data_IF_799241381398
#
_entry.id   IF_799241381398
#
_cell.length_a   1.000
_cell.length_b   1.000
_cell.length_c   1.000
_cell.angle_alpha   90.00
_cell.angle_beta   90.00
_cell.angle_gamma   90.00
#
_symmetry.space_group_name_H-M   'P 1'
#
loop_
_entity.id
_entity.type
_entity.pdbx_description
1 polymer ?
#
# COMPACT_ATOMS: atom_id res chain seq x y z
N UNK A 1 6.87 -6.62 5.40
CA UNK A 1 6.84 -5.59 5.07
C UNK A 1 8.32 -5.05 4.51
N UNK A 2 8.22 -4.10 3.81
CA UNK A 2 9.33 -3.41 3.33
C UNK A 2 10.11 -2.32 4.15
N UNK A 3 11.49 -1.94 4.10
CA UNK A 3 12.03 -1.17 4.89
C UNK A 3 12.80 -0.23 3.57
N UNK A 4 12.65 0.82 3.79
CA UNK A 4 13.67 1.57 2.31
C UNK A 4 14.10 2.95 3.15
N UNK A 5 15.05 3.78 2.10
CA UNK A 5 15.23 5.20 2.27
C UNK A 5 14.71 6.19 1.64
N UNK A 6 13.55 7.11 1.61
CA UNK A 6 13.22 8.03 0.81
C UNK A 6 13.84 9.36 1.26
N UNK A 7 14.62 10.18 0.07
CA UNK A 7 15.39 11.38 0.50
C UNK A 7 16.18 11.47 1.67
N UNK A 8 16.78 10.26 2.19
CA UNK A 8 17.31 10.16 3.62
C UNK A 8 16.54 10.15 4.88
N UNK A 9 15.10 9.68 4.89
CA UNK A 9 14.33 9.12 5.58
C UNK A 9 13.97 7.70 5.81
N UNK A 10 13.92 7.39 6.31
CA UNK A 10 13.94 5.54 6.54
C UNK A 10 12.49 5.78 6.63
N UNK A 11 11.68 4.69 5.83
CA UNK A 11 10.44 4.77 6.20
C UNK A 11 10.32 2.96 5.75
N UNK A 12 9.37 2.55 6.82
CA UNK A 12 8.28 1.28 6.94
C UNK A 12 7.16 1.16 6.65
N UNK A 13 7.06 0.29 4.99
CA UNK A 13 5.82 -0.06 4.79
C UNK A 13 5.50 -1.66 5.15
N UNK A 14 4.30 -1.56 5.60
CA UNK A 14 3.75 -2.98 6.20
C UNK A 14 2.17 -2.92 5.45
N UNK A 15 2.33 -3.65 4.42
CA UNK A 15 1.26 -4.34 3.70
C UNK A 15 0.44 -5.27 4.57
N UNK A 16 -1.31 -5.35 5.15
CA UNK A 16 -1.97 -6.20 5.58
C UNK A 16 -2.55 -6.49 4.47
N UNK A 17 -3.41 -7.74 4.31
CA UNK A 17 -4.32 -8.33 3.94
C UNK A 17 -4.92 -9.30 4.98
N UNK A 18 -6.25 -8.79 5.72
CA UNK A 18 -6.88 -9.65 6.71
C UNK A 18 -7.57 -10.28 6.19
N UNK A 19 -7.94 -11.77 6.49
CA UNK A 19 -8.79 -12.55 6.34
C UNK A 19 -10.21 -12.13 6.43
N UNK A 20 -10.94 -12.60 5.64
CA UNK A 20 -12.66 -12.27 5.84
C UNK A 20 -13.40 -12.57 7.04
N UNK A 21 -12.97 -13.63 7.41
CA UNK A 21 -13.40 -14.49 9.02
C UNK A 21 -12.52 -14.67 9.59
N UNK A 22 -12.46 -13.19 10.89
CA UNK A 22 -11.79 -13.71 12.75
C UNK A 22 -10.68 -12.38 12.12
N UNK A 23 -10.87 -11.18 11.19
CA UNK A 23 -10.16 -10.12 10.17
C UNK A 23 -9.76 -9.85 11.80
N UNK A 24 -10.61 -8.99 12.99
CA UNK A 24 -10.27 -8.16 13.91
C UNK A 24 -9.72 -9.14 14.83
N UNK A 25 -9.17 -10.00 15.02
CA UNK A 25 -8.18 -11.39 15.58
C UNK A 25 -7.44 -11.29 14.99
N UNK A 26 -7.06 -11.62 14.17
CA UNK A 26 -6.15 -11.50 13.29
C UNK A 26 -4.87 -10.23 13.22
N UNK A 27 -6.02 -8.99 13.05
CA UNK A 27 -5.03 -7.56 12.65
C UNK A 27 -4.34 -7.29 14.15
N UNK A 28 -5.49 -7.20 15.21
CA UNK A 28 -5.11 -7.33 16.57
C UNK A 28 -3.66 -8.08 16.88
N UNK A 29 -3.73 -9.14 17.08
CA UNK A 29 -2.33 -10.44 16.94
C UNK A 29 -1.38 -9.75 15.98
N UNK A 30 -1.39 -9.52 15.10
CA UNK A 30 -0.54 -9.09 14.21
C UNK A 30 -0.10 -8.16 14.47
N UNK A 31 -0.29 -6.39 14.76
CA UNK A 31 -0.27 -5.15 15.25
C UNK A 31 0.33 -5.40 16.74
N UNK A 32 -0.46 -6.95 17.76
CA UNK A 32 1.11 -6.68 18.78
C UNK A 32 2.21 -7.74 18.55
N UNK A 33 2.27 -8.18 17.37
CA UNK A 33 3.62 -8.83 16.95
C UNK A 33 4.59 -7.95 16.47
N UNK A 34 3.88 -6.93 16.07
CA UNK A 34 5.24 -6.16 15.46
C UNK A 34 5.58 -5.10 16.30
N UNK A 35 5.34 -4.60 17.18
CA UNK A 35 5.01 -3.92 18.19
C UNK A 35 5.94 -3.00 17.97
N UNK A 36 7.01 -4.13 18.08
CA UNK A 36 8.99 -3.84 18.71
C UNK A 36 9.33 -3.43 16.71
N UNK A 37 8.91 -3.54 15.64
CA UNK A 37 8.88 -2.85 14.66
C UNK A 37 8.26 -1.67 13.80
N UNK A 38 7.34 -1.29 14.74
CA UNK A 38 6.74 -0.05 14.35
C UNK A 38 6.96 1.11 15.42
N UNK A 39 7.52 1.72 14.27
CA UNK A 39 8.30 3.24 14.72
C UNK A 39 7.04 4.24 13.92
N UNK A 40 7.96 5.97 14.05
CA UNK A 40 7.33 6.98 13.95
C UNK A 40 7.32 7.05 12.64
N UNK A 41 7.71 6.49 11.65
CA UNK A 41 7.68 6.72 10.34
C UNK A 41 7.47 5.24 9.54
N UNK A 42 6.70 4.37 10.44
CA UNK A 42 6.04 3.16 9.77
C UNK A 42 4.47 3.61 9.22
N UNK A 43 4.43 3.46 7.58
CA UNK A 43 2.80 3.16 7.32
C UNK A 43 2.62 2.27 7.06
N UNK A 44 1.45 1.48 8.02
CA UNK A 44 0.52 0.48 8.13
C UNK A 44 -0.53 0.43 6.76
N UNK A 45 -0.43 -0.24 5.99
CA UNK A 45 -1.81 -0.21 5.10
C UNK A 45 -2.68 -1.54 4.48
N UNK A 46 -3.73 -1.63 3.90
CA UNK A 46 -3.76 -2.61 2.87
C UNK A 46 -5.53 -2.69 3.47
N UNK A 47 -5.91 -4.34 3.19
CA UNK A 47 -7.14 -4.49 3.43
C UNK A 47 -7.56 -5.21 4.99
N UNK A 48 -7.92 -4.20 5.60
CA UNK A 48 -8.11 -5.26 7.10
C UNK A 48 -9.86 -5.67 7.86
N UNK A 49 -10.38 -6.36 6.20
CA UNK A 49 -11.90 -6.50 6.14
C UNK A 49 -12.80 -6.15 7.21
N UNK A 50 -12.19 -5.11 8.06
CA UNK A 50 -12.88 -4.33 9.34
C UNK A 50 -12.89 -2.92 9.04
N UNK A 51 -13.70 -2.22 9.30
CA UNK A 51 -13.96 -0.88 9.65
C UNK A 51 -13.80 -0.20 11.27
N UNK A 52 -12.96 0.60 11.13
CA UNK A 52 -12.16 1.01 12.95
C UNK A 52 -13.27 1.98 13.29
N UNK A 53 -14.26 2.57 12.54
CA UNK A 53 -15.31 3.77 13.16
C UNK A 53 -16.65 2.96 12.88
N UNK A 54 -17.72 3.85 13.11
CA UNK A 54 -19.05 3.84 12.94
C UNK A 54 -18.90 4.40 11.71
N UNK A 55 -18.62 5.41 11.37
CA UNK A 55 -18.54 6.16 10.54
C UNK A 55 -17.99 5.52 8.94
N UNK A 56 -17.31 4.20 9.15
CA UNK A 56 -17.31 3.65 7.56
C UNK A 56 -17.55 2.29 7.46
N UNK A 57 -19.19 2.72 7.91
CA UNK A 57 -20.40 1.74 7.34
C UNK A 57 -21.82 2.59 7.36
N UNK A 58 -22.08 2.34 5.68
CA UNK A 58 -23.33 2.84 5.57
C UNK A 58 -24.36 2.34 6.61
N UNK A 59 -24.33 1.14 7.24
CA UNK A 59 -24.88 1.09 7.88
C UNK A 59 -24.67 1.03 9.33
N UNK A 60 -25.49 1.95 10.39
CA UNK A 60 -26.07 2.36 11.55
C UNK A 60 -25.57 1.27 12.39
N UNK A 61 -24.81 0.25 12.66
CA UNK A 61 -24.74 -0.44 13.19
C UNK A 61 -23.74 0.02 14.41
N UNK A 62 -23.99 -0.32 15.71
CA UNK A 62 -22.58 -0.02 16.58
C UNK A 62 -21.69 -0.99 16.16
N UNK A 63 -19.99 -0.06 16.95
CA UNK A 63 -18.81 -0.31 17.54
C UNK A 63 -19.27 -1.72 18.29
N UNK A 64 -19.18 -2.99 17.71
CA UNK A 64 -18.82 -4.09 18.89
C UNK A 64 -17.59 -4.34 19.86
N UNK A 65 -17.61 -5.01 20.53
CA UNK A 65 -16.26 -4.45 21.55
C UNK A 65 -15.28 -5.62 21.60
N UNK A 66 -15.01 -6.00 20.36
CA UNK A 66 -13.79 -6.77 19.48
C UNK A 66 -12.94 -5.50 18.70
N UNK A 67 -13.82 -4.75 17.70
CA UNK A 67 -13.67 -3.91 17.28
C UNK A 67 -12.91 -2.62 18.48
N UNK A 68 -13.53 -1.99 19.32
CA UNK A 68 -12.86 -1.35 20.43
C UNK A 68 -12.10 -1.66 20.75
N UNK A 69 -11.80 -3.46 21.51
CA UNK A 69 -11.02 -3.68 21.94
C UNK A 69 -9.04 -3.84 21.25
N UNK A 70 -9.90 -3.72 19.61
CA UNK A 70 -8.10 -3.60 18.36
C UNK A 70 -8.32 -2.17 18.29
N UNK A 71 -9.42 -1.16 18.25
CA UNK A 71 -8.85 0.62 18.40
C UNK A 71 -8.10 0.74 19.35
N UNK A 72 -8.60 0.58 21.05
CA UNK A 72 -7.39 0.36 22.22
C UNK A 72 -6.08 0.08 21.57
N UNK A 73 -6.10 -1.27 21.16
CA UNK A 73 -4.39 -1.63 20.97
C UNK A 73 -4.03 -0.54 19.56
N UNK A 74 -3.97 0.46 18.79
CA UNK A 74 -3.94 1.25 18.23
C UNK A 74 -3.47 2.45 18.86
N UNK A 75 -4.42 2.78 19.88
CA UNK A 75 -4.66 3.49 20.42
C UNK A 75 -2.87 3.56 21.30
N UNK A 76 -2.92 2.78 22.09
CA UNK A 76 -1.84 2.17 23.05
C UNK A 76 -0.50 2.00 22.06
N UNK A 77 -0.80 2.03 20.80
CA UNK A 77 0.58 2.11 20.08
C UNK A 77 0.47 3.52 19.45
N UNK A 78 -0.22 4.48 19.63
CA UNK A 78 -0.24 5.45 19.54
C UNK A 78 0.10 5.87 17.92
N UNK A 79 -0.95 4.79 16.82
CA UNK A 79 -1.38 4.93 15.54
C UNK A 79 -2.78 5.05 15.66
N UNK A 80 -2.82 6.09 14.35
CA UNK A 80 -3.84 6.57 13.98
C UNK A 80 -4.33 5.90 12.59
N UNK A 81 -5.58 6.28 12.29
CA UNK A 81 -6.15 6.35 10.86
C UNK A 81 -6.28 7.74 10.03
N UNK A 82 -5.11 7.53 9.40
CA UNK A 82 -4.92 9.00 8.49
C UNK A 82 -6.10 9.54 8.20
N UNK A 83 -6.88 8.55 6.90
CA UNK A 83 -8.33 9.10 6.24
C UNK A 83 -8.88 10.07 7.29
N UNK A 84 -9.00 9.04 8.61
CA UNK A 84 -10.33 9.28 9.38
C UNK A 84 -9.58 10.97 9.95
N UNK A 85 -8.02 10.86 10.38
CA UNK A 85 -7.54 12.16 11.10
C UNK A 85 -7.73 13.32 10.10
N UNK A 86 -7.34 13.51 8.91
CA UNK A 86 -7.68 14.37 7.47
C UNK A 86 -9.17 14.31 7.54
N UNK A 87 -9.92 13.59 7.31
CA UNK A 87 -11.61 13.45 7.19
C UNK A 87 -12.20 13.55 8.05
N UNK A 88 -12.44 13.83 9.38
CA UNK A 88 -13.03 13.01 10.77
C UNK A 88 -14.57 13.07 10.31
N UNK A 89 -15.55 13.94 9.34
CA UNK A 89 -16.75 14.46 9.15
C UNK A 89 -16.95 13.56 7.51
N UNK A 90 -16.00 13.11 7.28
CA UNK A 90 -16.46 12.37 5.63
C UNK A 90 -16.83 10.79 5.40
N UNK A 91 -17.85 10.92 5.30
CA UNK A 91 -18.66 9.62 4.82
C UNK A 91 -18.03 9.05 3.25
N UNK A 92 -17.00 8.36 3.03
CA UNK A 92 -16.74 7.70 1.94
C UNK A 92 -15.79 6.26 2.16
N UNK A 93 -16.15 5.48 1.20
CA UNK A 93 -16.05 4.44 1.40
C UNK A 93 -15.09 3.71 0.32
N UNK A 94 -14.26 2.28 0.49
CA UNK A 94 -13.14 1.91 -0.06
C UNK A 94 -14.10 0.23 -0.90
N UNK A 95 -15.60 -0.15 -0.10
CA UNK A 95 -15.92 -1.51 -0.58
C UNK A 95 -17.69 -1.75 -0.64
N UNK A 96 -18.12 -2.11 -1.43
CA UNK A 96 -19.43 -2.32 -1.53
C UNK A 96 -20.03 -3.69 -1.58
N UNK A 97 -20.63 -4.25 -0.44
CA UNK A 97 -21.10 -5.60 -0.60
C UNK A 97 -22.35 -5.37 -1.13
N UNK A 98 -22.83 -6.76 -2.18
CA UNK A 98 -23.36 -6.81 -2.83
C UNK A 98 -24.78 -7.64 -2.19
N UNK A 99 -24.09 -8.50 -1.43
CA UNK A 99 -25.47 -9.08 -0.84
C UNK A 99 -25.91 -8.77 0.23
N UNK A 100 -25.48 -7.58 1.00
CA UNK A 100 -26.07 -6.85 1.67
C UNK A 100 -26.64 -5.39 1.69
N UNK A 101 -26.01 -4.90 0.50
CA UNK A 101 -26.55 -3.70 0.03
C UNK A 101 -26.14 -2.37 0.38
N UNK A 102 -24.17 -3.07 1.36
CA UNK A 102 -23.84 -1.46 2.39
C UNK A 102 -22.77 -1.47 2.09
N UNK A 103 -22.47 0.15 1.64
CA UNK A 103 -20.72 0.38 1.42
C UNK A 103 -20.24 0.51 3.22
N UNK A 104 -18.80 0.06 3.19
CA UNK A 104 -17.78 0.23 3.93
C UNK A 104 -16.55 0.55 3.87
N UNK A 105 -15.47 1.38 4.51
CA UNK A 105 -14.69 1.61 4.30
C UNK A 105 -13.87 0.33 5.22
N UNK A 106 -12.63 -0.88 4.55
CA UNK A 106 -11.93 -1.67 4.86
C UNK A 106 -11.10 -1.63 4.62
N UNK A 107 -10.50 -0.88 4.06
CA UNK A 107 -9.10 -0.64 3.29
C UNK A 107 -8.83 0.61 3.96
N UNK A 108 -7.31 0.57 5.03
CA UNK A 108 -7.26 1.68 5.42
C UNK A 108 -5.50 1.58 5.48
N UNK A 109 -5.13 2.74 6.00
CA UNK A 109 -3.74 3.56 5.76
C UNK A 109 -3.81 4.14 7.31
N UNK A 110 -2.67 3.27 8.45
CA UNK A 110 -2.59 3.69 9.81
C UNK A 110 -1.04 4.29 9.58
N UNK A 111 -0.64 5.25 10.40
CA UNK A 111 0.57 5.76 10.88
C UNK A 111 0.54 6.44 12.16
N UNK A 112 2.22 6.73 13.11
CA UNK A 112 2.01 6.78 14.03
C UNK A 112 1.67 8.26 14.22
N UNK A 113 0.64 9.00 15.34
CA UNK A 113 0.16 10.17 15.96
C UNK A 113 1.19 11.38 15.62
N UNK A 114 2.23 11.02 15.81
CA UNK A 114 3.14 12.05 15.87
C UNK A 114 3.69 12.25 14.28
N UNK A 115 3.64 11.46 13.31
CA UNK A 115 3.82 11.83 11.68
C UNK A 115 2.95 12.57 11.12
N UNK A 116 1.41 12.55 12.10
CA UNK A 116 -0.13 13.45 11.73
C UNK A 116 0.80 14.79 11.02
N UNK A 117 1.54 15.82 10.86
CA UNK A 117 2.17 16.84 9.95
C UNK A 117 3.13 16.47 9.02
N UNK A 118 3.51 15.01 8.69
CA UNK A 118 3.91 14.48 7.48
C UNK A 118 2.99 14.43 6.21
N UNK A 119 1.79 14.02 6.75
CA UNK A 119 0.73 13.57 5.77
C UNK A 119 -0.24 14.78 5.29
N UNK A 120 -0.12 14.65 4.06
CA UNK A 120 -0.54 16.43 3.25
C UNK A 120 -1.68 15.87 2.51
N UNK A 121 -2.25 14.47 2.10
CA UNK A 121 -3.62 14.07 1.57
C UNK A 121 -3.50 13.18 1.67
N UNK A 122 -4.85 12.28 1.57
CA UNK A 122 -5.17 11.18 1.54
C UNK A 122 -6.57 10.98 0.89
N UNK A 123 -6.96 10.38 -0.36
CA UNK A 123 -7.59 10.22 -1.47
C UNK A 123 -8.28 8.66 -1.82
N UNK A 124 -9.64 8.51 -1.51
CA UNK A 124 -10.03 7.22 -2.01
C UNK A 124 -9.92 7.43 -3.67
N UNK A 125 -9.96 6.20 -4.79
CA UNK A 125 -9.46 6.83 -5.72
C UNK A 125 -10.57 5.21 -6.56
N UNK A 126 -11.74 5.88 -7.36
CA UNK A 126 -12.33 4.23 -7.49
C UNK A 126 -11.43 3.66 -8.52
N UNK A 127 -11.81 2.37 -8.70
CA UNK A 127 -11.15 1.18 -9.27
C UNK A 127 -11.83 0.38 -10.29
N UNK A 128 -11.96 0.49 -12.05
CA UNK A 128 -12.70 -0.07 -12.47
C UNK A 128 -12.86 -1.56 -12.65
N UNK A 129 -11.35 -2.04 -11.85
CA UNK A 129 -10.77 -3.89 -11.78
C UNK A 129 -10.79 -4.17 -11.05
N UNK A 130 -11.28 -3.64 -10.02
CA UNK A 130 -11.51 -3.93 -8.31
C UNK A 130 -13.22 -3.32 -8.05
N UNK A 131 -13.76 -4.40 -6.88
CA UNK A 131 -14.55 -4.51 -6.03
C UNK A 131 -14.25 -3.65 -5.30
N UNK A 132 -12.98 -3.29 -4.65
CA UNK A 132 -12.40 -2.30 -4.18
C UNK A 132 -11.90 -1.01 -4.61
N UNK A 133 -11.93 -0.39 -4.02
CA UNK A 133 -11.80 1.19 -4.60
C UNK A 133 -9.87 1.73 -3.46
N UNK A 134 -9.49 1.89 -4.37
CA UNK A 134 -7.61 2.00 -4.07
C UNK A 134 -7.32 3.51 -2.71
N UNK A 135 -6.56 3.33 -1.93
CA UNK A 135 -6.21 4.57 -1.21
C UNK A 135 -4.77 5.11 -1.77
N UNK A 136 -4.61 6.46 -1.65
CA UNK A 136 -3.61 7.43 -1.85
C UNK A 136 -3.41 8.13 -0.68
N UNK A 137 -2.06 7.99 -0.81
CA UNK A 137 -1.62 8.98 0.39
C UNK A 137 -0.10 9.44 0.04
N UNK A 138 -0.43 11.24 0.10
CA UNK A 138 0.81 11.84 -0.34
C UNK A 138 1.47 12.00 0.90
N UNK A 139 2.96 12.00 0.87
CA UNK A 139 3.43 12.15 2.54
C UNK A 139 4.82 13.08 1.86
N UNK A 140 4.67 14.00 3.03
CA UNK A 140 5.79 14.86 3.20
C UNK A 140 7.31 15.08 3.61
N UNK A 141 8.21 14.67 3.07
CA UNK A 141 9.36 14.02 3.14
C UNK A 141 10.22 15.46 3.36
N UNK A 142 10.50 15.62 5.00
CA UNK A 142 10.98 16.73 5.22
C UNK A 142 12.80 16.79 4.74
N UNK A 143 13.47 16.73 3.79
CA UNK A 143 15.14 17.41 3.86
C UNK A 143 15.23 18.12 2.11
N UNK A 144 15.85 19.04 2.55
CA UNK A 144 16.41 19.22 0.89
C UNK A 144 17.11 18.70 0.32
N UNK A 145 17.37 18.67 -0.76
CA UNK A 145 18.00 17.52 -1.56
C UNK A 145 19.75 17.75 -1.40
N UNK A 146 19.88 16.32 -0.42
CA UNK A 146 20.99 15.93 -0.38
C UNK A 146 20.94 15.28 -1.42
N UNK A 147 22.19 14.81 -2.55
CA UNK A 147 22.71 14.27 -3.35
C UNK A 147 21.51 12.72 -3.03
N UNK A 148 20.91 12.13 -3.67
CA UNK A 148 20.39 11.23 -3.33
C UNK A 148 21.29 10.17 -3.27
N UNK A 149 21.08 9.34 -2.91
CA UNK A 149 21.67 7.88 -2.54
C UNK A 149 21.65 7.19 -3.59
N UNK A 150 22.45 6.42 -4.81
CA UNK A 150 22.73 6.23 -6.25
C UNK A 150 21.15 5.07 -6.19
N UNK A 151 20.19 5.16 -6.03
CA UNK A 151 19.00 4.55 -6.75
C UNK A 151 18.60 4.47 -7.47
N UNK A 152 18.77 3.49 -8.66
CA UNK A 152 19.13 3.60 -10.35
C UNK A 152 17.46 3.36 -9.92
N UNK A 153 16.91 4.98 -10.77
CA UNK A 153 15.33 4.84 -11.10
C UNK A 153 15.21 4.62 -12.47
N UNK A 154 14.50 4.46 -13.37
CA UNK A 154 14.05 3.99 -14.73
C UNK A 154 14.04 5.52 -15.62
N UNK A 155 14.77 6.24 -16.26
CA UNK A 155 14.04 8.08 -16.69
C UNK A 155 13.28 7.84 -17.79
N UNK A 156 11.90 8.22 -17.30
CA UNK A 156 11.15 8.88 -18.22
C UNK A 156 10.98 9.02 -19.71
N UNK A 157 12.60 9.74 -19.82
CA UNK A 157 12.51 10.23 -21.12
C UNK A 157 12.96 8.93 -22.18
N UNK A 158 14.05 7.95 -21.30
CA UNK A 158 13.63 6.70 -22.51
C UNK A 158 12.80 6.22 -22.79
N UNK A 159 11.87 6.01 -21.69
CA UNK A 159 10.19 5.75 -22.22
C UNK A 159 9.56 6.44 -23.59
N UNK A 160 10.07 7.71 -23.68
CA UNK A 160 9.33 8.06 -24.53
C UNK A 160 9.79 8.30 -26.02
N UNK A 161 11.33 7.81 -26.27
CA UNK A 161 12.32 7.26 -27.38
C UNK A 161 11.29 6.12 -28.21
N UNK A 162 11.04 6.41 -29.39
CA UNK A 162 10.75 5.60 -29.90
C UNK A 162 11.79 4.29 -30.51
N UNK A 163 12.75 4.58 -30.40
CA UNK A 163 13.96 3.54 -30.71
C UNK A 163 14.15 2.81 -29.66
N UNK A 164 14.20 2.97 -28.68
CA UNK A 164 14.02 2.49 -27.16
C UNK A 164 12.97 1.87 -26.95
N UNK A 165 11.97 2.19 -27.30
CA UNK A 165 10.64 1.31 -27.51
C UNK A 165 10.70 -0.19 -28.24
N UNK A 166 10.85 -0.04 -29.23
CA UNK A 166 11.64 -1.17 -29.95
C UNK A 166 12.31 -2.11 -29.95
N UNK A 167 13.70 -1.58 -29.49
CA UNK A 167 14.78 -2.43 -28.75
C UNK A 167 14.17 -3.10 -27.56
N UNK A 168 13.34 -2.44 -26.20
CA UNK A 168 13.26 -3.10 -25.26
C UNK A 168 11.91 -3.96 -25.80
N UNK A 169 11.13 -3.74 -26.63
CA UNK A 169 9.46 -4.34 -27.18
C UNK A 169 10.43 -6.04 -28.05
N UNK A 170 11.68 -5.82 -28.15
CA UNK A 170 12.96 -6.95 -29.27
C UNK A 170 13.10 -7.82 -28.38
N UNK A 171 13.78 -7.42 -27.32
CA UNK A 171 14.02 -8.12 -25.79
C UNK A 171 13.26 -8.69 -25.40
N UNK A 172 12.04 -8.27 -24.86
CA UNK A 172 10.46 -8.76 -24.12
C UNK A 172 10.28 -10.44 -25.23
N UNK A 173 10.44 -9.66 -26.89
CA UNK A 173 10.53 -11.16 -27.52
C UNK A 173 11.47 -11.98 -27.55
N UNK A 174 12.29 -11.67 -27.56
CA UNK A 174 13.42 -12.91 -27.35
C UNK A 174 13.73 -13.54 -25.85
N UNK A 175 13.28 -12.76 -24.46
CA UNK A 175 13.12 -13.37 -23.75
C UNK A 175 11.99 -14.00 -23.77
N UNK A 176 10.37 -13.99 -24.35
CA UNK A 176 9.55 -14.95 -24.16
C UNK A 176 10.13 -16.48 -24.98
N UNK A 177 10.16 -15.88 -25.92
CA UNK A 177 10.91 -17.07 -26.88
C UNK A 177 11.79 -18.06 -25.96
N UNK A 178 12.91 -17.71 -25.47
CA UNK A 178 13.99 -18.57 -25.16
C UNK A 178 13.68 -19.01 -23.78
N UNK A 179 12.95 -18.59 -22.82
CA UNK A 179 12.70 -18.66 -21.34
C UNK A 179 10.98 -19.46 -21.27
N UNK A 180 9.70 -19.12 -21.89
CA UNK A 180 8.68 -19.98 -22.17
C UNK A 180 9.27 -21.67 -22.01
N UNK A 181 8.74 -21.69 -20.98
CA UNK A 181 8.74 -23.62 -20.55
C UNK A 181 8.29 -23.79 -19.57
N UNK A 182 7.17 -25.15 -19.88
CA UNK A 182 6.89 -25.71 -18.95
C UNK A 182 7.23 -26.03 -17.67
N UNK A 183 8.76 -25.62 -17.33
CA UNK A 183 9.46 -25.93 -16.00
C UNK A 183 9.96 -24.45 -15.16
N UNK A 184 9.19 -23.38 -15.93
CA UNK A 184 9.59 -22.10 -15.14
C UNK A 184 8.04 -21.32 -14.81
N UNK A 185 7.82 -21.75 -13.71
CA UNK A 185 6.48 -20.57 -12.90
C UNK A 185 6.61 -19.51 -13.56
N UNK A 186 5.21 -18.79 -13.45
CA UNK A 186 5.09 -17.90 -13.74
C UNK A 186 5.59 -16.52 -12.91
N UNK A 187 5.77 -16.55 -11.97
CA UNK A 187 6.41 -15.76 -11.03
C UNK A 187 7.76 -15.61 -11.14
N UNK A 188 8.95 -16.42 -11.76
CA UNK A 188 10.32 -16.83 -12.15
C UNK A 188 10.24 -16.07 -13.15
N UNK A 189 9.20 -16.92 -13.93
CA UNK A 189 9.46 -15.93 -15.52
C UNK A 189 8.86 -14.31 -15.17
N UNK A 190 8.27 -14.24 -14.52
CA UNK A 190 7.81 -12.38 -14.30
C UNK A 190 8.82 -11.70 -13.59
N UNK A 191 9.84 -12.37 -12.73
CA UNK A 191 10.65 -11.72 -11.30
C UNK A 191 11.98 -12.09 -12.63
N UNK A 192 12.46 -12.56 -13.55
CA UNK A 192 13.62 -12.62 -14.57
C UNK A 192 13.50 -11.44 -15.39
N UNK A 193 12.13 -11.67 -16.12
CA UNK A 193 12.40 -10.40 -17.47
C UNK A 193 12.06 -9.20 -16.66
N UNK A 194 11.44 -8.86 -15.45
CA UNK A 194 12.32 -7.48 -14.83
C UNK A 194 13.77 -7.43 -14.30
N UNK A 195 14.13 -8.19 -14.36
CA UNK A 195 15.68 -7.95 -13.99
C UNK A 195 16.79 -8.20 -15.42
N UNK A 196 16.33 -8.73 -16.65
CA UNK A 196 16.71 -8.81 -17.79
C UNK A 196 16.22 -6.73 -18.44
N UNK A 197 15.43 -6.66 -18.65
CA UNK A 197 15.14 -5.29 -18.39
C UNK A 197 15.48 -4.33 -17.96
N UNK A 198 15.60 -4.28 -16.51
CA UNK A 198 16.41 -3.18 -15.99
C UNK A 198 17.55 -3.34 -16.15
N UNK A 199 18.72 -4.51 -16.43
CA UNK A 199 19.67 -4.38 -17.25
C UNK A 199 19.79 -3.66 -18.52
N UNK A 200 18.94 -3.94 -19.31
CA UNK A 200 18.98 -3.26 -20.75
C UNK A 200 18.70 -1.49 -20.62
N UNK A 201 18.00 -1.78 -19.70
CA UNK A 201 17.80 0.12 -19.21
C UNK A 201 18.64 0.76 -18.72
N UNK A 202 19.40 -0.24 -18.06
CA UNK A 202 20.48 0.47 -17.55
C UNK A 202 21.87 0.91 -18.09
N UNK A 203 21.70 0.03 -19.19
CA UNK A 203 22.67 -0.14 -20.64
C UNK A 203 22.38 1.13 -21.80
N UNK A 204 21.43 1.78 -21.47
CA UNK A 204 20.94 2.52 -22.58
C UNK A 204 21.36 4.10 -21.82
#
# INVERSE_FOLDING_TARGET
>A
MVKGTIQQEDITVINIYAPNQGALKYTKQLLTELKGEIDQNTIILGDLNTSLTAMDRSSKRKINNEIAARNDTLDEMDIIDIYRALHPKTSDYTFFSSVHGTFSRIDHILGHKISLSKFKKIEIIPSIFSDHKALKLDINCKRKAGKTTNTWRLSNILLKNDQVKEEIRGEIKRYIETNENENTSYQNFGDTVKAVLRGQFISL
#
